data_IF_259299960445
#
_entry.id   IF_259299960445
#
_cell.length_a   1.000
_cell.length_b   1.000
_cell.length_c   1.000
_cell.angle_alpha   90.00
_cell.angle_beta   90.00
_cell.angle_gamma   90.00
#
_symmetry.space_group_name_H-M   'P 1'
#
loop_
_entity.id
_entity.type
_entity.pdbx_description
1 polymer ?
#
# COMPACT_ATOMS: atom_id res chain seq x y z
N UNK A 1 19.70 -25.78 -12.92
CA UNK A 1 18.90 -25.03 -12.87
C UNK A 1 19.78 -23.44 -12.70
N UNK A 2 19.59 -22.50 -13.18
CA UNK A 2 20.23 -21.09 -12.75
C UNK A 2 19.18 -20.78 -11.52
N UNK A 3 20.22 -20.09 -10.72
CA UNK A 3 18.81 -19.30 -9.96
C UNK A 3 18.13 -18.00 -9.93
N UNK A 4 17.99 -18.21 -11.23
CA UNK A 4 16.54 -17.29 -11.85
C UNK A 4 15.57 -18.47 -12.01
N UNK A 5 15.78 -19.21 -12.80
CA UNK A 5 15.27 -19.97 -12.76
C UNK A 5 14.51 -21.34 -11.69
N UNK A 6 15.72 -21.36 -10.72
CA UNK A 6 15.13 -21.67 -9.68
C UNK A 6 14.16 -21.10 -8.41
N UNK A 7 14.33 -19.95 -8.76
CA UNK A 7 13.88 -18.84 -7.83
C UNK A 7 11.88 -18.61 -9.00
N UNK A 8 12.04 -18.79 -9.88
CA UNK A 8 11.16 -18.52 -10.68
C UNK A 8 9.95 -19.89 -10.24
N UNK A 9 10.13 -21.32 -10.78
CA UNK A 9 9.74 -22.50 -9.79
C UNK A 9 9.36 -22.63 -8.61
N UNK A 10 9.75 -21.64 -7.62
CA UNK A 10 9.49 -21.63 -6.29
C UNK A 10 8.78 -21.15 -5.93
N UNK A 11 8.22 -19.49 -6.92
CA UNK A 11 7.40 -18.70 -6.96
C UNK A 11 6.11 -19.45 -7.25
N UNK A 12 6.09 -20.35 -8.59
CA UNK A 12 4.92 -21.00 -8.69
C UNK A 12 4.71 -22.29 -7.96
N UNK A 13 5.24 -22.91 -7.45
CA UNK A 13 5.10 -24.05 -6.13
C UNK A 13 4.27 -23.37 -5.41
N UNK A 14 4.85 -22.31 -4.81
CA UNK A 14 3.86 -21.54 -3.84
C UNK A 14 2.79 -21.15 -3.84
N UNK A 15 2.99 -20.92 -5.46
CA UNK A 15 0.89 -20.34 -5.89
C UNK A 15 0.26 -21.38 -5.82
N UNK A 16 1.03 -22.44 -5.93
CA UNK A 16 -0.14 -23.71 -5.76
C UNK A 16 -0.30 -24.04 -4.96
N UNK A 17 0.43 -23.96 -3.89
CA UNK A 17 0.25 -24.62 -2.34
C UNK A 17 -0.78 -23.61 -1.80
N UNK A 18 -0.84 -22.37 -1.85
CA UNK A 18 -1.99 -21.28 -1.86
C UNK A 18 -2.69 -22.00 -1.96
N UNK A 19 -3.49 -22.30 -3.60
CA UNK A 19 -4.31 -22.43 -3.93
C UNK A 19 -5.30 -23.23 -2.97
N UNK A 20 -4.41 -24.28 -2.58
CA UNK A 20 -5.17 -25.52 -1.69
C UNK A 20 -5.76 -24.98 -0.40
N UNK A 21 -5.16 -24.00 0.23
CA UNK A 21 -5.87 -23.15 1.28
C UNK A 21 -7.29 -23.30 0.98
N UNK A 22 -7.51 -22.43 -0.14
CA UNK A 22 -8.95 -22.47 -0.80
C UNK A 22 -10.14 -23.70 -0.57
N UNK A 23 -8.98 -24.78 -1.06
CA UNK A 23 -9.89 -26.44 -1.35
C UNK A 23 -10.00 -27.18 0.16
N UNK A 24 -9.69 -26.29 1.00
CA UNK A 24 -9.73 -27.23 2.75
C UNK A 24 -11.00 -27.73 2.89
N UNK A 25 -11.11 -29.20 3.32
CA UNK A 25 -12.24 -29.45 3.68
C UNK A 25 -13.02 -28.96 4.63
N UNK A 26 -12.61 -28.67 5.56
CA UNK A 26 -13.12 -27.81 6.80
C UNK A 26 -13.44 -26.67 6.67
N UNK A 27 -13.37 -26.13 5.31
CA UNK A 27 -13.82 -24.71 5.26
C UNK A 27 -15.56 -25.10 4.98
N UNK A 28 -16.26 -24.31 5.54
CA UNK A 28 -17.88 -24.43 5.16
C UNK A 28 -17.89 -23.93 3.41
N UNK A 29 -17.36 -23.90 2.68
CA UNK A 29 -17.79 -23.55 1.28
C UNK A 29 -18.62 -24.09 0.19
N UNK A 30 -19.26 -23.55 -0.70
CA UNK A 30 -20.08 -24.11 -1.84
C UNK A 30 -19.32 -23.88 -2.95
N UNK A 31 -19.06 -24.80 -4.32
CA UNK A 31 -18.33 -24.91 -5.47
C UNK A 31 -18.08 -23.18 -6.29
N UNK A 32 -19.24 -22.22 -5.78
CA UNK A 32 -19.14 -20.93 -5.98
C UNK A 32 -18.11 -20.43 -5.11
N UNK A 33 -17.96 -20.55 -3.83
CA UNK A 33 -16.82 -19.85 -3.12
C UNK A 33 -15.34 -20.29 -3.35
N UNK A 34 -15.61 -22.15 -3.87
CA UNK A 34 -14.21 -22.49 -3.70
C UNK A 34 -13.83 -21.63 -5.68
N UNK A 35 -14.53 -21.25 -6.40
CA UNK A 35 -14.12 -20.50 -7.98
C UNK A 35 -13.71 -19.46 -7.55
N UNK A 36 -14.29 -18.35 -6.37
CA UNK A 36 -14.72 -17.04 -6.13
C UNK A 36 -12.93 -16.85 -5.34
N UNK A 37 -12.99 -17.70 -4.75
CA UNK A 37 -11.57 -17.77 -3.95
C UNK A 37 -10.58 -17.98 -4.55
N UNK A 38 -10.48 -19.10 -5.42
CA UNK A 38 -9.51 -19.10 -6.64
C UNK A 38 -8.83 -18.18 -7.34
N UNK A 39 -9.90 -17.19 -7.91
CA UNK A 39 -10.33 -15.94 -8.69
C UNK A 39 -9.68 -14.64 -7.46
N UNK A 40 -10.03 -14.80 -6.34
CA UNK A 40 -9.13 -14.28 -5.17
C UNK A 40 -7.55 -14.37 -4.85
N UNK A 41 -7.26 -15.21 -5.09
CA UNK A 41 -6.20 -15.91 -4.93
C UNK A 41 -5.18 -14.98 -5.83
N UNK A 42 -5.74 -15.12 -7.39
CA UNK A 42 -5.12 -14.62 -8.57
C UNK A 42 -5.26 -12.71 -8.81
N UNK A 43 -6.14 -12.26 -7.69
CA UNK A 43 -5.97 -10.85 -7.54
C UNK A 43 -4.73 -10.44 -6.55
N UNK A 44 -4.79 -11.51 -5.74
CA UNK A 44 -3.79 -11.13 -4.82
C UNK A 44 -2.11 -11.10 -5.06
N UNK A 45 -2.07 -12.39 -6.15
CA UNK A 45 -1.06 -12.83 -6.78
C UNK A 45 -0.58 -11.02 -7.64
N UNK A 46 -1.69 -10.75 -8.54
CA UNK A 46 -1.60 -9.53 -9.08
C UNK A 46 -1.05 -8.33 -8.41
N UNK A 47 -1.73 -8.35 -7.47
CA UNK A 47 -1.19 -7.05 -6.25
C UNK A 47 0.23 -7.36 -5.62
N UNK A 48 0.30 -8.52 -5.45
CA UNK A 48 1.58 -8.83 -4.96
C UNK A 48 2.94 -8.60 -5.66
N UNK A 49 2.47 -8.71 -7.08
CA UNK A 49 3.80 -8.41 -8.27
C UNK A 49 3.54 -7.03 -8.57
N UNK A 50 2.55 -6.08 -8.27
CA UNK A 50 2.34 -5.13 -8.63
C UNK A 50 3.19 -3.92 -7.30
N UNK A 51 3.26 -4.76 -6.61
CA UNK A 51 3.51 -4.20 -5.00
C UNK A 51 5.59 -4.67 -4.95
N UNK A 52 5.62 -5.42 -5.10
CA UNK A 52 7.13 -6.18 -5.05
C UNK A 52 7.99 -6.71 -6.17
N UNK A 53 7.85 -6.29 -7.06
CA UNK A 53 8.14 -6.45 -8.67
C UNK A 53 8.47 -5.00 -9.31
N UNK A 54 7.02 -4.77 -9.51
CA UNK A 54 7.05 -3.60 -10.32
C UNK A 54 7.35 -1.81 -9.51
N UNK A 55 7.41 -1.79 -8.37
CA UNK A 55 8.13 -0.49 -7.43
C UNK A 55 9.55 -0.47 -7.33
N UNK A 56 10.10 0.49 -7.86
CA UNK A 56 11.57 1.10 -7.77
C UNK A 56 11.78 1.18 -6.35
N UNK A 57 11.24 0.37 -5.74
CA UNK A 57 12.16 0.50 -4.16
C UNK A 57 11.47 1.37 -3.39
N UNK A 58 11.79 1.65 -1.96
CA UNK A 58 11.76 2.68 -0.91
C UNK A 58 12.52 3.69 -1.05
N UNK A 59 13.53 4.05 -2.12
CA UNK A 59 14.60 5.50 -1.98
C UNK A 59 13.76 5.81 -3.32
N UNK A 60 13.13 5.31 -3.83
CA UNK A 60 12.09 5.69 -4.88
C UNK A 60 10.57 5.88 -4.92
N UNK A 61 10.33 5.99 -4.03
CA UNK A 61 8.67 5.54 -3.77
C UNK A 61 7.77 6.31 -4.97
N UNK A 62 6.95 5.55 -5.31
CA UNK A 62 5.82 6.17 -6.09
C UNK A 62 3.86 5.62 -5.15
N UNK A 63 3.35 6.79 -4.77
CA UNK A 63 2.28 6.42 -4.89
C UNK A 63 0.97 5.73 -6.10
N UNK A 64 0.89 4.75 -5.88
CA UNK A 64 -0.19 3.70 -6.53
C UNK A 64 -1.66 4.12 -5.77
N UNK A 65 -2.70 3.70 -6.88
CA UNK A 65 -4.11 3.66 -6.59
C UNK A 65 -3.99 1.64 -6.44
N UNK A 66 -4.58 1.16 -5.70
CA UNK A 66 -4.93 -0.23 -5.35
C UNK A 66 -5.17 -0.79 -6.60
N UNK A 67 -4.55 -1.38 -7.18
CA UNK A 67 -4.41 -2.43 -8.70
C UNK A 67 -6.20 -2.94 -8.87
N UNK A 68 -6.28 -2.46 -9.81
CA UNK A 68 -7.99 -2.63 -10.24
C UNK A 68 -8.50 -4.67 -9.98
N UNK A 69 -9.66 -4.11 -9.64
CA UNK A 69 -10.05 -5.36 -9.27
C UNK A 69 -9.80 -6.09 -7.92
N UNK A 70 -8.53 -5.54 -7.11
CA UNK A 70 -7.91 -6.57 -6.09
C UNK A 70 -8.90 -6.26 -4.93
N UNK A 71 -9.31 -6.71 -4.53
CA UNK A 71 -9.94 -6.60 -2.86
C UNK A 71 -9.27 -7.63 -1.83
N UNK A 72 -9.04 -6.98 -0.62
CA UNK A 72 -8.40 -7.60 0.37
C UNK A 72 -9.11 -6.95 1.90
N UNK A 73 -9.23 -8.41 2.59
CA UNK A 73 -9.21 -7.92 3.88
C UNK A 73 -10.88 -6.92 4.55
N UNK A 74 -11.53 -6.97 4.01
CA UNK A 74 -12.80 -6.05 3.79
C UNK A 74 -12.49 -4.81 3.35
N UNK A 75 -12.30 -4.82 2.16
CA UNK A 75 -12.24 -3.39 0.95
C UNK A 75 -13.32 -2.41 1.64
N UNK A 76 -13.46 -1.40 1.72
CA UNK A 76 -13.78 -0.55 1.64
C UNK A 76 -14.53 -0.27 0.36
N UNK A 77 -16.04 -0.31 -0.10
CA UNK A 77 -15.96 0.19 -1.43
C UNK A 77 -16.56 1.71 -1.83
N UNK A 78 -16.41 2.02 -0.97
CA UNK A 78 -16.17 3.73 -0.87
C UNK A 78 -14.71 4.22 -0.82
N UNK A 79 -13.91 3.82 -0.61
CA UNK A 79 -12.40 3.92 -0.60
C UNK A 79 -12.25 4.05 -2.34
N UNK A 80 -10.81 5.22 -1.96
CA UNK A 80 -9.60 4.82 -2.90
C UNK A 80 -8.70 5.18 -2.36
N UNK A 81 -8.39 4.08 -1.93
CA UNK A 81 -7.06 3.69 -1.74
C UNK A 81 -5.63 4.06 -2.64
N UNK A 82 -4.55 4.49 -2.15
CA UNK A 82 -3.57 4.82 -2.46
C UNK A 82 -2.38 4.77 -1.80
N UNK A 83 -1.28 4.04 -1.86
CA UNK A 83 -0.16 3.83 -1.11
C UNK A 83 1.12 3.72 -1.86
N UNK A 84 2.58 3.78 -0.87
CA UNK A 84 3.59 3.88 -1.29
C UNK A 84 4.66 2.60 -0.77
N UNK A 85 5.43 1.76 -0.99
CA UNK A 85 6.18 1.24 -0.21
C UNK A 85 7.31 2.33 0.46
N UNK A 86 7.84 1.91 1.63
CA UNK A 86 8.72 2.90 2.10
C UNK A 86 9.80 2.11 3.16
N UNK A 87 10.63 2.77 3.30
CA UNK A 87 11.61 2.57 4.32
C UNK A 87 11.67 3.56 5.32
N UNK A 88 11.57 2.99 7.01
CA UNK A 88 11.48 3.79 7.80
C UNK A 88 12.47 4.51 8.26
N UNK A 89 14.03 3.86 7.82
CA UNK A 89 15.13 4.58 7.56
C UNK A 89 15.32 6.10 6.79
N UNK A 90 14.37 6.12 6.19
CA UNK A 90 14.50 7.29 5.38
C UNK A 90 13.12 8.20 5.54
N UNK A 91 13.33 9.57 5.82
CA UNK A 91 12.48 10.58 5.64
C UNK A 91 11.50 10.90 4.34
N UNK A 92 10.79 11.16 3.55
CA UNK A 92 9.70 11.39 2.79
C UNK A 92 8.76 12.56 2.91
N UNK A 93 8.69 13.28 1.89
CA UNK A 93 8.01 14.15 1.59
C UNK A 93 6.58 13.67 0.75
N UNK A 94 5.37 13.84 1.30
CA UNK A 94 4.16 14.25 0.42
C UNK A 94 3.80 15.16 0.27
N UNK A 95 3.76 15.69 -0.74
CA UNK A 95 3.33 16.68 -1.63
C UNK A 95 1.49 16.61 -2.15
N UNK A 96 0.60 17.31 -1.49
CA UNK A 96 -0.32 17.27 -2.81
C UNK A 96 -1.95 18.23 -2.82
N UNK A 97 -3.10 18.06 -3.43
CA UNK A 97 -4.12 18.79 -3.42
C UNK A 97 -5.34 18.35 -2.41
N UNK A 98 -5.98 18.60 -1.42
CA UNK A 98 -7.16 17.96 -0.99
C UNK A 98 -7.95 17.58 -2.33
N UNK A 99 -8.48 18.06 -2.84
CA UNK A 99 -9.11 18.07 -3.66
C UNK A 99 -11.07 18.16 -3.18
N UNK A 100 -11.76 17.52 -3.30
CA UNK A 100 -13.34 17.56 -2.77
C UNK A 100 -13.48 16.39 -2.15
N UNK A 101 -12.97 15.44 -2.33
CA UNK A 101 -13.05 13.68 -1.30
C UNK A 101 -13.79 14.28 0.49
N UNK A 102 -14.89 13.04 0.51
CA UNK A 102 -15.03 13.81 1.95
C UNK A 102 -14.56 13.46 2.74
N UNK A 103 -13.33 11.98 3.03
CA UNK A 103 -12.75 11.72 4.00
C UNK A 103 -11.30 11.80 3.12
N UNK A 104 -10.03 12.02 3.80
CA UNK A 104 -8.67 11.66 3.58
C UNK A 104 -7.62 11.45 4.87
N UNK A 105 -7.17 10.45 5.04
CA UNK A 105 -6.27 9.85 5.81
C UNK A 105 -5.02 9.36 5.29
N UNK A 106 -4.00 9.51 5.81
CA UNK A 106 -2.63 8.88 5.85
C UNK A 106 -2.22 8.16 7.15
N UNK A 107 -1.44 6.73 7.13
CA UNK A 107 -1.63 5.76 7.99
C UNK A 107 -0.25 4.75 7.81
N UNK A 108 1.04 5.54 8.43
CA UNK A 108 2.22 4.74 8.53
C UNK A 108 2.06 3.28 8.92
N UNK A 109 2.54 2.21 8.26
CA UNK A 109 2.19 0.84 8.10
C UNK A 109 3.12 0.49 8.45
N UNK A 110 3.15 -0.94 9.35
CA UNK A 110 4.18 -2.03 9.61
C UNK A 110 3.46 -3.43 8.94
N UNK A 111 2.39 -3.63 8.45
CA UNK A 111 1.86 -4.35 8.21
C UNK A 111 2.33 -5.16 7.29
N UNK A 112 2.76 -6.65 7.50
CA UNK A 112 3.01 -7.65 6.51
C UNK A 112 2.20 -9.10 6.37
N UNK A 113 1.51 -9.43 5.50
CA UNK A 113 0.69 -10.03 5.52
C UNK A 113 1.42 -11.57 5.18
N UNK A 114 2.52 -11.24 4.78
CA UNK A 114 3.30 -12.76 4.65
C UNK A 114 4.28 -12.64 6.09
N UNK A 115 4.08 -11.99 7.06
CA UNK A 115 4.95 -12.59 8.67
C UNK A 115 3.99 -13.27 8.87
N UNK A 116 4.62 -14.52 9.21
CA UNK A 116 4.26 -15.86 10.14
C UNK A 116 3.51 -15.42 11.85
N UNK A 117 4.20 -14.35 12.38
CA UNK A 117 4.65 -13.87 13.45
C UNK A 117 3.10 -12.62 13.80
N UNK A 118 3.50 -12.02 14.90
CA UNK A 118 2.65 -10.48 15.31
C UNK A 118 2.79 -9.88 14.11
N UNK A 119 1.52 -9.17 13.87
CA UNK A 119 0.68 -8.13 13.12
C UNK A 119 1.50 -7.06 13.64
N UNK A 120 2.46 -6.08 13.68
CA UNK A 120 2.42 -4.95 13.65
C UNK A 120 1.23 -4.12 13.32
N UNK A 121 0.98 -2.94 13.87
CA UNK A 121 -0.39 -2.19 13.95
C UNK A 121 0.49 -0.62 12.80
N UNK A 122 -0.28 0.43 13.04
CA UNK A 122 0.37 1.76 12.51
C UNK A 122 1.08 2.75 13.42
N UNK A 123 2.14 3.09 13.34
CA UNK A 123 2.56 3.70 13.78
C UNK A 123 2.36 5.10 14.29
N UNK A 124 1.93 5.68 13.30
CA UNK A 124 1.49 7.24 12.55
C UNK A 124 0.15 7.12 11.99
N UNK A 125 -1.09 8.18 12.67
CA UNK A 125 -1.72 8.35 11.33
C UNK A 125 -2.07 10.14 11.32
N UNK A 126 -2.97 10.23 10.00
CA UNK A 126 -3.03 12.36 10.11
C UNK A 126 -4.18 11.75 9.05
N UNK A 127 -5.70 12.59 9.68
CA UNK A 127 -6.33 12.45 9.23
C UNK A 127 -6.60 14.21 8.43
N UNK A 128 -7.31 14.78 7.81
CA UNK A 128 -7.44 15.68 6.81
C UNK A 128 -8.32 16.72 7.69
N UNK A 129 -8.83 16.95 9.07
CA UNK A 129 -9.19 17.83 9.83
C UNK A 129 -8.41 18.34 11.41
N UNK A 130 -6.74 17.59 10.99
CA UNK A 130 -5.84 17.78 11.91
C UNK A 130 -4.76 18.45 11.01
N UNK A 131 -5.34 18.26 9.92
CA UNK A 131 -3.82 18.83 8.61
C UNK A 131 -4.10 20.68 8.48
N UNK A 132 -2.93 21.13 8.13
CA UNK A 132 -2.84 22.29 7.97
C UNK A 132 -2.79 22.12 6.38
N UNK A 133 -3.63 22.79 6.22
CA UNK A 133 -3.93 22.98 4.43
C UNK A 133 -4.00 24.23 4.07
N UNK A 134 -3.89 24.76 2.97
CA UNK A 134 -3.37 26.28 2.62
C UNK A 134 -4.92 26.69 1.99
N UNK A 135 -5.07 27.69 1.60
CA UNK A 135 -6.45 28.73 0.75
C UNK A 135 -6.76 27.92 -0.13
N UNK A 136 -5.62 27.38 -0.75
CA UNK A 136 -5.96 26.75 -2.66
C UNK A 136 -5.83 25.37 -2.29
N UNK A 137 -6.12 24.87 -1.46
CA UNK A 137 -5.88 23.43 -1.05
C UNK A 137 -4.53 22.52 -0.92
N UNK A 138 -3.78 23.08 -1.25
CA UNK A 138 -2.47 22.44 -0.99
C UNK A 138 -2.09 22.00 0.51
N UNK A 139 -1.07 20.91 0.31
CA UNK A 139 -0.30 20.53 1.31
C UNK A 139 0.79 20.25 1.73
N UNK A 140 1.66 20.21 2.34
CA UNK A 140 2.74 19.29 2.54
C UNK A 140 2.89 18.51 4.04
N UNK A 141 2.63 17.27 3.77
CA UNK A 141 3.95 16.14 4.91
C UNK A 141 5.16 15.36 5.07
N UNK A 142 5.76 15.59 6.18
CA UNK A 142 6.31 15.10 5.94
C UNK A 142 6.36 13.59 6.84
N UNK A 143 7.03 12.65 6.41
CA UNK A 143 6.83 11.20 7.03
C UNK A 143 8.17 10.70 7.81
N UNK A 144 8.23 10.46 9.26
CA UNK A 144 9.90 10.57 9.70
C UNK A 144 9.41 9.70 10.64
N UNK A 145 10.66 9.19 11.36
CA UNK A 145 10.99 8.62 12.66
C UNK A 145 10.86 9.74 13.41
N UNK A 146 11.85 10.94 13.16
CA UNK A 146 12.00 12.49 13.96
C UNK A 146 10.81 13.77 14.27
N UNK A 147 10.82 13.88 14.94
CA UNK A 147 9.17 14.85 15.04
C UNK A 147 9.57 16.23 14.39
N UNK A 148 8.69 16.45 13.50
CA UNK A 148 8.74 17.82 12.80
C UNK A 148 7.45 18.41 12.88
N UNK A 149 7.55 19.86 12.66
CA UNK A 149 6.09 21.04 12.64
C UNK A 149 5.24 20.84 11.61
N UNK A 150 4.23 21.00 11.74
CA UNK A 150 3.37 20.97 10.84
C UNK A 150 2.60 19.54 10.45
N UNK A 151 1.98 19.12 9.29
CA UNK A 151 1.96 18.22 8.77
C UNK A 151 2.84 16.69 9.41
N UNK A 152 2.84 16.40 10.09
CA UNK A 152 3.55 15.18 10.86
C UNK A 152 3.16 13.88 10.70
N UNK A 153 3.56 12.94 9.86
CA UNK A 153 3.37 11.46 9.75
C UNK A 153 4.52 10.62 10.75
N UNK A 154 4.28 10.26 12.09
CA UNK A 154 4.82 9.10 12.05
C UNK A 154 5.31 8.05 12.19
N UNK A 155 6.44 7.89 11.54
CA UNK A 155 6.55 6.48 11.00
C UNK A 155 7.68 5.95 12.42
N UNK A 156 7.41 4.67 12.56
CA UNK A 156 7.63 3.64 13.74
C UNK A 156 9.02 2.73 12.61
N UNK A 157 10.02 2.11 13.84
CA UNK A 157 11.11 1.73 13.17
C UNK A 157 10.74 0.55 12.25
N UNK A 158 9.36 -0.12 12.32
CA UNK A 158 9.08 -1.46 11.17
C UNK A 158 7.99 -0.90 10.29
N UNK A 159 8.25 0.28 9.72
CA UNK A 159 7.03 1.06 8.77
C UNK A 159 7.47 0.73 7.86
N UNK A 160 7.21 -0.06 7.09
CA UNK A 160 7.33 -0.58 5.70
C UNK A 160 6.29 0.44 4.14
N UNK A 161 5.12 0.81 4.66
CA UNK A 161 4.23 1.16 3.94
C UNK A 161 3.64 2.56 4.57
N UNK A 162 2.98 3.24 3.19
CA UNK A 162 2.23 4.59 3.45
C UNK A 162 0.92 4.31 2.86
N UNK A 163 -0.01 3.97 3.76
CA UNK A 163 -1.56 3.97 3.09
C UNK A 163 -2.03 4.95 2.93
N UNK A 164 -2.61 5.55 2.14
CA UNK A 164 -3.33 6.79 2.56
C UNK A 164 -4.86 6.36 1.91
N UNK A 165 -6.22 6.47 2.91
CA UNK A 165 -7.17 6.50 2.77
C UNK A 165 -8.11 7.41 2.04
N UNK A 166 -8.81 7.04 1.21
CA UNK A 166 -9.69 8.84 0.94
C UNK A 166 -11.27 8.17 0.98
N UNK A 167 -12.27 8.45 1.62
CA UNK A 167 -13.62 7.67 1.20
C UNK A 167 -14.70 8.91 0.39
N UNK A 168 -15.34 8.50 -0.08
CA UNK A 168 -16.14 9.01 -0.88
C UNK A 168 -17.32 9.29 0.17
N UNK A 169 -17.93 10.49 -0.01
CA UNK A 169 -19.54 10.27 0.84
C UNK A 169 -20.49 10.20 -1.14
N UNK A 170 -20.46 11.04 -2.17
CA UNK A 170 -20.61 11.07 -3.17
C UNK A 170 -19.77 10.89 -4.56
N UNK A 171 -19.60 9.94 -4.60
CA UNK A 171 -18.70 9.26 -6.01
C UNK A 171 -18.83 10.57 -7.13
N UNK A 172 -19.78 10.79 -7.32
CA UNK A 172 -20.32 11.14 -9.15
C UNK A 172 -19.93 12.99 -8.67
N UNK A 173 -19.57 13.62 -7.25
CA UNK A 173 -19.43 15.00 -7.29
C UNK A 173 -18.20 15.30 -6.47
N UNK A 174 -17.66 14.01 -5.71
CA UNK A 174 -15.95 14.40 -5.03
C UNK A 174 -14.73 13.85 -6.07
N UNK A 175 -13.55 14.67 -6.13
CA UNK A 175 -12.37 14.23 -6.57
C UNK A 175 -11.29 13.96 -5.74
N UNK A 176 -10.88 12.53 -5.77
CA UNK A 176 -9.56 12.33 -4.87
C UNK A 176 -8.53 13.75 -4.68
N UNK A 177 -7.87 13.33 -3.47
CA UNK A 177 -6.65 14.03 -3.58
C UNK A 177 -5.60 14.22 -4.59
N UNK A 178 -5.19 14.70 -4.82
CA UNK A 178 -3.69 14.67 -6.70
C UNK A 178 -2.53 14.60 -4.94
N UNK A 179 -1.75 13.19 -5.18
CA UNK A 179 -0.59 13.22 -4.17
C UNK A 179 0.88 12.76 -5.11
N UNK A 180 1.60 13.39 -4.73
CA UNK A 180 2.95 12.71 -5.08
C UNK A 180 3.71 12.33 -3.41
N UNK A 181 4.47 11.88 -3.50
CA UNK A 181 5.61 11.02 -2.34
C UNK A 181 7.19 11.03 -3.18
N UNK A 182 7.82 12.00 -2.30
CA UNK A 182 9.57 11.84 -2.71
C UNK A 182 9.91 11.39 -1.32
N UNK A 183 11.42 10.17 -1.51
CA UNK A 183 12.60 10.31 -0.31
C UNK A 183 13.19 11.29 -0.52
N UNK A 184 13.71 11.96 0.95
CA UNK A 184 14.27 13.30 1.22
C UNK A 184 15.92 12.98 0.76
N UNK A 185 16.05 11.45 0.81
CA UNK A 185 17.58 10.60 0.24
C UNK A 185 18.12 10.17 -0.64
N UNK A 186 16.38 10.55 -1.27
CA UNK A 186 17.06 10.18 -3.10
C UNK A 186 18.36 11.02 -3.65
N UNK A 187 19.39 10.35 -4.16
CA UNK A 187 20.23 11.45 -4.56
C UNK A 187 20.67 11.39 -5.95
N UNK A 188 20.15 10.46 -6.59
CA UNK A 188 20.09 10.19 -7.81
C UNK A 188 19.42 9.45 -8.61
N UNK A 189 18.96 8.86 -10.18
CA UNK A 189 18.07 8.58 -10.61
C UNK A 189 17.71 6.84 -10.01
N UNK A 190 16.28 5.54 -10.07
CA UNK A 190 16.29 4.64 -10.06
C UNK A 190 18.01 3.79 -10.50
N UNK A 191 18.39 2.76 -9.82
CA UNK A 191 19.51 1.80 -10.74
C UNK A 191 18.31 0.96 -11.61
N UNK A 192 19.21 0.26 -12.34
CA UNK A 192 18.48 -0.70 -13.18
C UNK A 192 17.93 -2.34 -12.54
N UNK A 193 17.21 -3.21 -12.77
CA UNK A 193 16.91 -4.16 -11.72
C UNK A 193 18.39 -5.07 -11.40
N UNK A 194 18.29 -5.56 -9.95
CA UNK A 194 19.56 -6.22 -9.45
C UNK A 194 18.53 -7.86 -9.52
N UNK A 195 19.62 -8.30 -10.54
CA UNK A 195 19.16 -10.06 -10.43
C UNK A 195 18.73 -11.16 -9.03
#
# INVERSE_FOLDING_TARGET
>A
MTNEQAVWDAFCEQLKEAGKVIMRDDLPTTAFDRAEGLRYMARLTKAGLDTFCELTGPKYPVLRPQADMVKMGLDNPDNYYVGASINAKYDYRIRGNRGTIHFLGFAAQAQNFAVRNKMLGGAGHLNHADMEIDHDGNFEIIASQRPHDGNWLQLGPETSQILVRQSYLDKLKERPATLSIECLQADQAPPALDP
#
